data_IF_650977466759
#
_entry.id   IF_650977466759
#
_cell.length_a   1.000
_cell.length_b   1.000
_cell.length_c   1.000
_cell.angle_alpha   90.00
_cell.angle_beta   90.00
_cell.angle_gamma   90.00
#
_symmetry.space_group_name_H-M   'P 1'
#
loop_
_entity.id
_entity.type
_entity.pdbx_description
1 polymer ?
#
# COMPACT_ATOMS: atom_id res chain seq x y z
N UNK A 1 5.05 18.95 14.56
CA UNK A 1 3.52 19.45 13.53
C UNK A 1 3.24 18.27 13.16
N UNK A 2 2.06 17.88 12.76
CA UNK A 2 1.43 16.83 12.76
C UNK A 2 1.89 16.29 10.85
N UNK A 3 1.78 17.65 10.23
CA UNK A 3 2.41 16.89 8.91
C UNK A 3 3.51 16.63 8.29
N UNK A 4 4.69 16.93 9.47
CA UNK A 4 6.07 16.46 9.04
C UNK A 4 6.18 15.28 9.91
N UNK A 5 5.37 14.88 10.98
CA UNK A 5 5.27 13.82 11.51
C UNK A 5 4.81 12.60 10.17
N UNK A 6 4.27 12.69 9.95
CA UNK A 6 2.76 12.16 8.97
C UNK A 6 3.85 11.71 7.52
N UNK A 7 4.73 12.85 7.24
CA UNK A 7 5.82 13.04 6.04
C UNK A 7 7.00 12.02 6.35
N UNK A 8 7.51 12.49 7.35
CA UNK A 8 8.75 11.40 7.96
C UNK A 8 8.25 9.68 8.32
N UNK A 9 6.79 9.14 8.81
CA UNK A 9 6.23 7.60 8.47
C UNK A 9 6.09 7.37 7.08
N UNK A 10 5.72 8.30 6.04
CA UNK A 10 5.38 7.85 4.83
C UNK A 10 6.50 7.42 4.16
N UNK A 11 7.62 8.60 4.32
CA UNK A 11 8.65 8.15 3.99
C UNK A 11 9.88 6.75 4.32
N UNK A 12 9.52 6.44 5.95
CA UNK A 12 9.77 5.46 6.01
C UNK A 12 9.15 3.92 5.72
N UNK A 13 7.88 4.17 5.80
CA UNK A 13 7.05 3.31 4.91
C UNK A 13 7.34 2.53 3.25
N UNK A 14 7.53 3.68 2.62
CA UNK A 14 8.23 3.51 1.66
C UNK A 14 9.68 3.06 0.99
N UNK A 15 10.24 3.27 2.15
CA UNK A 15 11.65 2.81 2.21
C UNK A 15 11.34 1.89 2.18
N UNK A 16 11.24 1.09 3.56
CA UNK A 16 10.79 -0.38 3.90
C UNK A 16 10.30 -1.38 3.12
N UNK A 17 9.15 -1.05 2.44
CA UNK A 17 8.61 -1.59 1.55
C UNK A 17 9.42 -1.71 -0.21
N UNK A 18 10.40 -0.89 -0.45
CA UNK A 18 11.18 -1.02 -1.42
C UNK A 18 11.99 -2.58 -1.39
N UNK A 19 12.37 -2.36 -0.42
CA UNK A 19 13.45 -3.55 0.08
C UNK A 19 12.10 -5.51 0.50
N UNK A 20 11.23 -5.23 -0.05
CA UNK A 20 10.47 -6.00 0.20
C UNK A 20 10.03 -6.91 -1.05
N UNK A 21 10.73 -7.44 -1.81
CA UNK A 21 10.26 -8.71 -3.19
C UNK A 21 8.91 -9.04 -3.12
N UNK A 22 8.76 -8.51 -4.06
CA UNK A 22 6.96 -9.00 -4.72
C UNK A 22 5.99 -8.14 -4.52
N UNK A 23 6.08 -7.33 -3.60
CA UNK A 23 5.75 -5.65 -3.03
C UNK A 23 5.78 -4.55 -3.72
N UNK A 24 4.62 -4.60 -4.53
CA UNK A 24 4.89 -2.87 -5.78
C UNK A 24 3.42 -1.95 -5.06
N UNK A 25 4.27 -0.61 -4.93
CA UNK A 25 3.29 0.56 -4.06
C UNK A 25 2.37 1.40 -5.60
N UNK A 26 1.21 1.02 -5.70
CA UNK A 26 0.72 1.99 -7.01
C UNK A 26 0.83 3.26 -6.26
N UNK A 27 1.17 4.27 -7.41
CA UNK A 27 1.33 5.27 -7.40
C UNK A 27 2.83 5.97 -6.95
N UNK A 28 2.62 7.14 -6.54
CA UNK A 28 3.98 8.38 -5.66
C UNK A 28 5.01 7.23 -5.53
N UNK A 29 6.21 7.45 -5.22
CA UNK A 29 7.38 6.98 -4.53
C UNK A 29 7.49 7.56 -3.82
N UNK A 30 7.28 8.94 -3.47
CA UNK A 30 7.91 9.94 -2.56
C UNK A 30 7.03 10.51 -1.91
N UNK A 31 6.98 11.61 -0.85
CA UNK A 31 5.66 11.98 0.08
C UNK A 31 5.57 13.46 -0.76
N UNK A 32 5.57 13.62 -1.71
CA UNK A 32 5.06 14.69 -2.40
C UNK A 32 3.68 14.75 -3.02
N UNK A 33 2.57 15.31 -2.60
CA UNK A 33 1.64 15.03 -3.67
C UNK A 33 0.92 14.24 -3.09
N UNK A 34 1.21 13.23 -1.72
CA UNK A 34 0.31 12.11 -1.25
C UNK A 34 -0.31 12.70 -0.38
N UNK A 35 -1.13 11.41 0.43
CA UNK A 35 -1.17 11.05 1.61
C UNK A 35 -0.77 9.77 2.21
N UNK A 36 -0.79 9.47 3.16
CA UNK A 36 -0.42 8.61 4.13
C UNK A 36 -1.35 7.31 3.89
N UNK A 37 -1.65 6.91 3.12
CA UNK A 37 -2.44 6.12 2.40
C UNK A 37 -2.36 5.08 1.01
N UNK A 38 -1.56 3.82 0.97
CA UNK A 38 -1.25 2.85 -0.03
C UNK A 38 -2.00 2.19 -0.38
N UNK A 39 -1.89 1.78 -2.03
CA UNK A 39 -2.21 0.67 -2.43
C UNK A 39 -1.55 -0.18 -2.92
N UNK A 40 -1.36 -1.45 -2.52
CA UNK A 40 -0.24 -2.00 -2.30
C UNK A 40 -0.93 -3.72 -3.35
N UNK A 41 0.34 -3.78 -4.23
CA UNK A 41 -0.09 -4.72 -5.07
C UNK A 41 1.34 -5.88 -4.72
N UNK A 42 0.74 -7.12 -4.69
CA UNK A 42 1.77 -8.12 -3.93
C UNK A 42 1.19 -9.38 -5.39
N UNK A 43 2.53 -9.89 -5.51
CA UNK A 43 2.44 -11.27 -6.67
C UNK A 43 1.32 -11.95 -5.71
N UNK A 44 1.22 -12.55 -4.46
CA UNK A 44 0.60 -13.40 -3.68
C UNK A 44 -0.89 -12.97 -3.25
N UNK A 45 -1.90 -13.80 -3.56
CA UNK A 45 -3.77 -13.54 -3.28
C UNK A 45 -3.78 -11.82 -2.14
N UNK A 46 -3.72 -11.07 -2.36
CA UNK A 46 -4.44 -9.70 -1.86
C UNK A 46 -5.41 -9.88 -0.45
N UNK A 47 -6.17 -11.09 -1.13
CA UNK A 47 -7.20 -11.37 0.26
C UNK A 47 -6.32 -12.01 1.64
N UNK A 48 -5.57 -13.19 1.06
CA UNK A 48 -5.28 -13.82 1.91
C UNK A 48 -3.91 -13.29 2.76
N UNK A 49 -2.85 -12.04 2.09
CA UNK A 49 -2.43 -11.16 2.58
C UNK A 49 -3.14 -9.99 3.56
N UNK A 50 -4.43 -9.82 3.45
CA UNK A 50 -4.65 -9.05 4.37
C UNK A 50 -5.33 -9.70 5.68
N UNK A 51 -5.95 -10.57 5.34
CA UNK A 51 -6.23 -11.62 6.56
C UNK A 51 -5.13 -12.19 7.27
N UNK A 52 -3.67 -12.09 6.67
CA UNK A 52 -2.14 -12.83 7.71
C UNK A 52 -1.63 -11.58 8.64
N UNK A 53 -1.99 -10.02 7.51
CA UNK A 53 -1.46 -9.17 8.45
C UNK A 53 -2.64 -8.95 10.08
N UNK A 54 -3.92 -9.03 9.60
CA UNK A 54 -4.65 -9.04 10.60
C UNK A 54 -4.49 -10.10 11.70
N UNK A 55 -4.84 -11.40 11.15
CA UNK A 55 -4.72 -12.35 12.11
C UNK A 55 -3.62 -13.01 13.24
N UNK A 56 -2.11 -12.77 12.39
CA UNK A 56 -0.39 -12.90 13.05
C UNK A 56 -0.23 -11.54 13.66
N UNK A 57 -0.79 -10.52 13.22
CA UNK A 57 0.41 -9.20 13.28
C UNK A 57 -0.96 -8.06 14.06
N UNK A 58 -2.31 -8.14 13.86
CA UNK A 58 -3.09 -7.20 14.32
C UNK A 58 -3.22 -6.30 13.56
N UNK A 59 -2.41 -5.89 11.74
CA UNK A 59 -2.74 -5.12 11.13
C UNK A 59 -3.72 -5.10 10.01
N UNK A 60 -4.83 -4.34 10.47
CA UNK A 60 -6.30 -4.07 9.64
C UNK A 60 -5.82 -3.46 8.41
N UNK A 61 -6.06 -4.02 7.05
CA UNK A 61 -5.95 -3.62 5.70
C UNK A 61 -7.53 -4.15 4.93
N UNK A 62 -7.32 -3.50 3.75
CA UNK A 62 -8.56 -3.74 3.05
C UNK A 62 -7.78 -4.69 1.65
N UNK A 63 -8.50 -5.31 0.97
CA UNK A 63 -8.31 -5.79 -0.10
C UNK A 63 -9.27 -5.59 -1.04
N UNK A 64 -9.26 -5.61 -2.58
CA UNK A 64 -10.22 -5.91 -3.76
C UNK A 64 -9.85 -4.57 -4.48
N UNK A 65 -11.07 -4.22 -5.26
CA UNK A 65 -11.02 -3.04 -5.91
C UNK A 65 -11.15 -1.90 -5.85
N UNK A 66 -11.81 -1.61 -4.69
CA UNK A 66 -12.01 -0.11 -3.77
C UNK A 66 -12.71 0.92 -4.69
N UNK A 67 -13.86 0.56 -5.32
CA UNK A 67 -14.85 1.12 -6.65
C UNK A 67 -14.11 1.60 -7.77
N UNK A 68 -12.94 1.04 -7.94
CA UNK A 68 -11.58 1.74 -8.67
C UNK A 68 -11.39 1.37 -10.05
N UNK A 69 -12.56 0.35 -10.73
CA UNK A 69 -12.34 -0.86 -11.53
C UNK A 69 -11.03 -0.27 -12.75
N UNK A 70 -11.37 1.21 -13.24
CA UNK A 70 -10.64 1.60 -14.19
C UNK A 70 -9.36 1.80 -13.89
N UNK A 71 -9.19 2.11 -12.58
CA UNK A 71 -7.74 1.62 -12.08
C UNK A 71 -6.27 1.00 -11.79
N UNK A 72 -7.84 0.39 -11.28
CA UNK A 72 -7.45 -1.50 -11.58
C UNK A 72 -6.91 -1.96 -13.36
N UNK A 73 -7.32 -1.45 -14.25
CA UNK A 73 -7.39 -1.65 -15.70
C UNK A 73 -6.20 -0.96 -15.92
N UNK A 74 -5.65 0.29 -15.59
CA UNK A 74 -4.71 0.96 -15.62
C UNK A 74 -3.73 0.74 -15.17
N UNK A 75 -3.28 0.01 -13.97
CA UNK A 75 -2.31 -0.48 -13.48
C UNK A 75 -2.11 -1.64 -13.41
N UNK A 76 -2.72 -3.22 -14.18
CA UNK A 76 -2.64 -3.93 -15.13
C UNK A 76 -3.18 -5.11 -13.15
N UNK A 77 -4.27 -4.74 -12.94
CA UNK A 77 -4.80 -5.60 -11.55
C UNK A 77 -6.23 -5.79 -11.33
N UNK A 78 -6.84 -6.04 -12.23
CA UNK A 78 -8.11 -6.54 -12.52
C UNK A 78 -8.00 -8.11 -12.33
#
# INVERSE_FOLDING_TARGET
CLLEKEKALTLQFINALKEIDGVRIAGPQSTENRCAVFSLVFENCPHATAKKLETDFGICSRSGLHCAPFAHQTIGTD
#
